data_IF_914627176887
#
_entry.id   IF_914627176887
#
_cell.length_a   1.000
_cell.length_b   1.000
_cell.length_c   1.000
_cell.angle_alpha   90.00
_cell.angle_beta   90.00
_cell.angle_gamma   90.00
#
_symmetry.space_group_name_H-M   'P 1'
#
loop_
_entity.id
_entity.type
_entity.pdbx_description
1 polymer ?
#
# COMPACT_ATOMS: atom_id res chain seq x y z
N UNK A 1 23.57 -26.31 15.96
CA UNK A 1 21.94 -25.61 16.59
C UNK A 1 21.73 -25.29 15.21
N UNK A 2 20.91 -25.58 13.96
CA UNK A 2 20.59 -24.58 13.02
C UNK A 2 19.23 -24.19 13.42
N UNK A 3 19.83 -22.77 13.40
CA UNK A 3 19.28 -21.60 13.38
C UNK A 3 18.34 -21.09 12.24
N UNK A 4 17.94 -22.11 10.89
CA UNK A 4 17.14 -21.58 10.42
C UNK A 4 15.78 -22.50 10.16
N UNK A 5 14.71 -21.63 10.58
CA UNK A 5 13.31 -21.89 10.29
C UNK A 5 12.77 -22.54 8.89
N UNK A 6 12.32 -23.67 8.83
CA UNK A 6 12.11 -24.35 7.56
C UNK A 6 9.99 -23.89 7.30
N UNK A 7 9.94 -22.71 6.71
CA UNK A 7 9.10 -22.51 5.83
C UNK A 7 7.85 -23.63 5.28
N UNK A 8 6.97 -24.32 6.03
CA UNK A 8 6.08 -25.57 5.22
C UNK A 8 4.50 -24.89 5.15
N UNK A 9 4.76 -25.47 3.69
CA UNK A 9 2.95 -25.42 3.50
C UNK A 9 2.17 -25.15 4.48
N UNK A 10 2.46 -26.17 5.52
CA UNK A 10 1.11 -26.45 6.06
C UNK A 10 1.25 -25.36 7.47
N UNK A 11 2.39 -24.42 7.80
CA UNK A 11 2.39 -23.11 8.30
C UNK A 11 1.79 -21.65 7.60
N UNK A 12 1.31 -22.21 6.36
CA UNK A 12 0.00 -20.62 5.29
C UNK A 12 -1.07 -21.04 6.44
N UNK A 13 -1.66 -20.15 6.19
CA UNK A 13 -3.27 -19.90 6.31
C UNK A 13 -3.74 -20.62 5.26
N UNK A 14 -5.06 -21.59 6.02
CA UNK A 14 -6.02 -22.38 4.78
C UNK A 14 -6.64 -21.55 4.49
N UNK A 15 -7.20 -21.98 2.99
CA UNK A 15 -7.93 -20.68 2.69
C UNK A 15 -7.69 -19.49 2.00
N UNK A 16 -6.55 -19.14 2.21
CA UNK A 16 -5.89 -18.17 1.02
C UNK A 16 -6.38 -18.14 -0.31
N UNK A 17 -7.15 -17.55 -1.44
CA UNK A 17 -7.46 -18.19 -2.00
C UNK A 17 -6.46 -18.64 -3.49
N UNK A 18 -7.30 -19.40 -3.82
CA UNK A 18 -6.72 -20.23 -4.88
C UNK A 18 -6.47 -19.57 -6.54
N UNK A 19 -5.07 -18.89 -6.31
CA UNK A 19 -4.61 -18.25 -7.96
C UNK A 19 -5.39 -19.05 -9.53
N UNK A 20 -5.61 -18.48 -10.36
CA UNK A 20 -5.83 -19.18 -11.55
C UNK A 20 -5.31 -18.45 -12.89
N UNK A 21 -4.39 -19.23 -13.81
CA UNK A 21 -4.13 -18.58 -15.00
C UNK A 21 -5.44 -18.04 -16.19
N UNK A 22 -6.69 -18.47 -15.53
CA UNK A 22 -7.78 -18.32 -15.96
C UNK A 22 -8.44 -17.31 -15.76
N UNK A 23 -8.16 -17.26 -14.63
CA UNK A 23 -9.02 -15.56 -13.87
C UNK A 23 -8.91 -14.35 -14.01
N UNK A 24 -9.61 -13.77 -13.23
CA UNK A 24 -9.02 -12.17 -13.75
C UNK A 24 -8.00 -11.49 -13.39
N UNK A 25 -7.41 -10.31 -13.19
CA UNK A 25 -5.99 -9.81 -12.50
C UNK A 25 -6.08 -10.09 -11.49
N UNK A 26 -4.68 -9.81 -11.11
CA UNK A 26 -4.00 -10.33 -9.36
C UNK A 26 -3.71 -8.73 -9.06
N UNK A 27 -4.27 -7.80 -8.40
CA UNK A 27 -4.01 -6.60 -8.19
C UNK A 27 -2.98 -6.87 -6.60
N UNK A 28 -1.72 -5.73 -7.12
CA UNK A 28 -1.03 -5.72 -6.02
C UNK A 28 -0.89 -4.03 -5.60
N UNK A 29 -0.84 -3.76 -4.19
CA UNK A 29 -1.05 -2.58 -3.71
C UNK A 29 -0.08 -2.66 -3.04
N UNK A 30 1.52 -1.54 -2.54
CA UNK A 30 1.94 -1.41 -1.19
C UNK A 30 3.20 -0.50 -1.42
N UNK A 31 3.96 -1.63 -0.41
CA UNK A 31 5.72 -1.33 -0.95
C UNK A 31 6.22 -1.81 -2.27
N UNK A 32 7.49 -1.29 -2.34
CA UNK A 32 8.33 -1.83 -3.22
C UNK A 32 8.45 -3.53 -3.60
N UNK A 33 8.03 -4.28 -2.59
CA UNK A 33 7.78 -5.84 -2.34
C UNK A 33 6.42 -6.25 -3.13
N UNK A 34 5.17 -5.46 -3.03
CA UNK A 34 4.45 -5.99 -3.70
C UNK A 34 5.36 -5.46 -5.27
N UNK A 35 6.04 -4.51 -5.89
CA UNK A 35 6.60 -4.78 -7.53
C UNK A 35 7.21 -6.14 -7.38
N UNK A 36 8.31 -6.75 -6.55
CA UNK A 36 8.90 -7.95 -6.57
C UNK A 36 8.26 -9.07 -6.55
N UNK A 37 6.85 -9.08 -5.70
CA UNK A 37 6.03 -10.17 -5.94
C UNK A 37 5.59 -10.43 -6.89
N UNK A 38 5.10 -9.24 -7.79
CA UNK A 38 4.71 -8.72 -9.33
C UNK A 38 5.01 -9.18 -10.12
N UNK A 39 6.65 -9.00 -10.69
CA UNK A 39 7.28 -9.45 -10.97
C UNK A 39 7.63 -10.93 -10.97
N UNK A 40 7.70 -11.47 -9.99
CA UNK A 40 7.61 -13.11 -9.86
C UNK A 40 6.09 -13.74 -10.76
N UNK A 41 5.06 -13.14 -10.15
CA UNK A 41 3.61 -14.14 -10.56
C UNK A 41 3.42 -13.71 -12.45
N UNK A 42 4.28 -12.55 -12.80
CA UNK A 42 3.63 -12.49 -14.20
C UNK A 42 5.31 -13.30 -15.03
N UNK A 43 5.88 -13.80 -14.47
CA UNK A 43 6.79 -14.33 -14.83
C UNK A 43 6.88 -16.20 -14.90
N UNK A 44 5.57 -16.17 -14.01
CA UNK A 44 4.45 -17.52 -13.86
C UNK A 44 3.12 -16.84 -15.11
N UNK A 45 3.41 -16.29 -15.47
CA UNK A 45 2.11 -15.88 -16.46
C UNK A 45 1.17 -15.80 -15.98
N UNK A 46 1.24 -15.27 -14.78
CA UNK A 46 -0.38 -14.71 -13.94
C UNK A 46 -0.50 -13.09 -14.87
N UNK A 47 -1.83 -12.51 -14.67
CA UNK A 47 -2.44 -11.17 -15.41
C UNK A 47 -1.97 -10.82 -13.98
N UNK A 48 -1.65 -9.57 -13.86
CA UNK A 48 -0.91 -8.76 -13.12
C UNK A 48 -0.76 -7.05 -12.60
N UNK A 49 -1.52 -6.72 -12.49
CA UNK A 49 -1.16 -5.07 -11.83
C UNK A 49 -0.60 -4.94 -11.30
N UNK A 50 0.48 -4.25 -10.44
CA UNK A 50 1.17 -3.74 -9.78
C UNK A 50 1.45 -2.13 -9.33
N UNK A 51 0.89 -1.58 -8.61
CA UNK A 51 1.14 -0.25 -7.98
C UNK A 51 1.24 0.78 -8.85
N UNK A 52 -0.31 0.99 -9.62
CA UNK A 52 -0.83 1.18 -10.46
C UNK A 52 -0.78 2.91 -10.18
N UNK A 53 -0.90 3.56 -8.75
CA UNK A 53 -0.41 4.62 -8.48
C UNK A 53 1.12 4.91 -7.65
N UNK A 54 1.76 3.70 -7.76
CA UNK A 54 3.31 4.38 -7.75
C UNK A 54 3.26 3.06 -5.85
N UNK A 55 4.30 3.15 -6.52
CA UNK A 55 4.24 2.83 -3.96
C UNK A 55 3.87 2.89 -3.17
N UNK A 56 3.22 2.17 -2.05
CA UNK A 56 2.02 2.89 -1.24
C UNK A 56 2.53 2.18 0.06
N UNK A 57 2.97 2.98 1.23
CA UNK A 57 4.05 2.28 2.43
C UNK A 57 2.93 1.82 3.38
N UNK A 58 1.87 3.22 3.47
CA UNK A 58 1.05 3.12 5.14
C UNK A 58 -0.26 3.09 5.09
N UNK A 59 -1.19 2.29 5.84
CA UNK A 59 -2.45 1.92 5.22
C UNK A 59 -3.50 2.83 5.03
N UNK A 60 -3.30 3.84 5.54
CA UNK A 60 -4.19 5.76 4.98
C UNK A 60 -3.86 5.28 3.48
N UNK A 61 -2.82 5.61 3.18
CA UNK A 61 -2.52 5.61 1.66
C UNK A 61 -2.82 5.02 1.03
N UNK A 62 -3.20 3.55 1.38
CA UNK A 62 -3.46 2.27 0.55
C UNK A 62 -5.38 2.02 0.38
N UNK A 63 -5.94 2.76 1.74
CA UNK A 63 -6.80 2.64 1.81
C UNK A 63 -7.72 4.15 0.54
N UNK A 64 -6.91 5.17 0.75
CA UNK A 64 -7.53 6.48 0.14
C UNK A 64 -7.47 5.65 -1.33
N UNK A 65 -6.95 5.21 -2.36
CA UNK A 65 -7.10 4.77 -3.27
C UNK A 65 -8.31 3.71 -3.49
N UNK A 66 -8.83 3.12 -2.45
CA UNK A 66 -9.67 1.65 -2.93
C UNK A 66 -10.63 2.64 -2.65
N UNK A 67 -11.03 3.75 -2.00
CA UNK A 67 -12.59 4.70 -1.30
C UNK A 67 -12.77 6.03 -2.87
N UNK A 68 -13.93 5.16 -3.03
CA UNK A 68 -14.42 6.68 -4.52
C UNK A 68 -13.72 8.09 -3.98
N UNK A 69 -13.29 7.97 -4.47
CA UNK A 69 -12.22 10.18 -4.65
C UNK A 69 -12.23 10.52 -5.86
N UNK A 70 -12.69 11.73 -6.35
CA UNK A 70 -12.50 12.36 -7.34
C UNK A 70 -11.81 13.12 -7.18
N UNK A 71 -10.22 13.09 -8.39
CA UNK A 71 -9.41 14.13 -7.59
C UNK A 71 -9.51 15.27 -7.95
N UNK A 72 -9.14 16.65 -7.36
CA UNK A 72 -9.84 17.92 -7.57
C UNK A 72 -8.35 18.81 -7.59
N UNK A 73 -8.52 20.12 -8.46
CA UNK A 73 -7.05 20.53 -8.25
C UNK A 73 -6.37 20.71 -6.83
N UNK A 74 -7.43 21.25 -5.85
CA UNK A 74 -6.62 20.91 -4.70
C UNK A 74 -6.09 20.39 -3.75
N UNK A 75 -5.89 18.71 -4.65
CA UNK A 75 -5.13 17.82 -4.54
C UNK A 75 -3.94 17.18 -5.17
N UNK A 76 -3.84 19.14 -6.11
CA UNK A 76 -1.99 18.55 -6.66
C UNK A 76 -1.91 19.80 -5.94
N UNK A 77 -0.67 19.67 -5.75
CA UNK A 77 0.86 20.52 -5.03
C UNK A 77 1.92 21.04 -6.44
N UNK A 78 2.46 21.94 -6.09
CA UNK A 78 3.84 22.36 -6.63
C UNK A 78 4.80 22.06 -5.92
N UNK A 79 6.14 21.52 -6.37
CA UNK A 79 7.00 21.13 -5.86
C UNK A 79 8.54 22.15 -6.16
N UNK A 80 9.48 22.09 -4.96
CA UNK A 80 10.56 22.87 -5.56
C UNK A 80 11.26 22.94 -6.69
N UNK A 81 11.30 21.73 -7.43
CA UNK A 81 11.76 21.23 -9.27
C UNK A 81 10.74 21.61 -10.29
N UNK A 82 9.31 22.88 -9.45
CA UNK A 82 8.57 23.24 -10.52
C UNK A 82 8.10 22.23 -11.26
N UNK A 83 7.97 21.12 -10.56
CA UNK A 83 6.86 19.77 -10.92
C UNK A 83 5.47 19.37 -10.21
N UNK A 84 3.91 19.13 -10.70
CA UNK A 84 3.19 19.62 -10.29
C UNK A 84 2.84 17.96 -9.58
N UNK A 85 2.59 17.69 -8.05
CA UNK A 85 2.64 16.18 -7.62
C UNK A 85 1.32 16.29 -7.09
N UNK A 86 0.65 14.99 -7.01
CA UNK A 86 -0.58 14.64 -5.64
C UNK A 86 0.17 14.27 -4.37
N UNK A 87 -0.40 14.53 -3.27
CA UNK A 87 0.23 14.40 -2.03
C UNK A 87 -0.70 12.66 -1.66
N UNK A 88 -1.63 11.90 -2.71
CA UNK A 88 -1.91 10.82 -2.36
C UNK A 88 -1.08 9.70 -3.22
N UNK A 89 -0.24 9.93 -3.97
CA UNK A 89 0.43 9.34 -5.00
C UNK A 89 1.73 9.42 -5.09
N UNK A 90 2.69 8.26 -5.82
CA UNK A 90 4.31 8.28 -5.80
C UNK A 90 4.66 9.61 -6.59
N UNK A 91 6.10 9.67 -6.13
CA UNK A 91 6.71 10.97 -6.79
C UNK A 91 6.85 10.28 -8.54
N UNK A 92 6.62 9.78 -9.01
CA UNK A 92 6.57 8.82 -10.24
C UNK A 92 5.46 9.56 -10.87
N UNK A 93 4.25 9.86 -10.17
CA UNK A 93 3.35 11.09 -10.55
C UNK A 93 3.39 11.91 -10.46
N UNK A 94 4.56 12.95 -11.21
CA UNK A 94 4.56 14.43 -11.80
C UNK A 94 4.46 14.36 -12.97
N UNK A 95 3.83 15.74 -13.27
CA UNK A 95 3.71 16.64 -14.82
C UNK A 95 3.90 18.16 -14.53
N UNK A 96 4.41 18.81 -15.77
CA UNK A 96 4.55 20.20 -16.07
C UNK A 96 3.78 20.83 -15.20
N UNK A 97 2.25 20.50 -15.67
CA UNK A 97 1.20 21.11 -15.42
C UNK A 97 0.26 20.53 -14.48
N UNK A 98 -0.34 21.22 -13.50
CA UNK A 98 -1.63 21.02 -12.51
C UNK A 98 -2.87 19.82 -13.58
N UNK A 99 -3.02 20.42 -14.68
CA UNK A 99 -4.55 20.10 -15.55
C UNK A 99 -3.49 18.76 -15.88
N UNK A 100 -2.73 18.63 -16.82
CA UNK A 100 -1.95 17.41 -17.22
C UNK A 100 -1.90 16.17 -15.88
N UNK A 101 -1.49 16.49 -14.92
CA UNK A 101 -1.27 15.64 -13.82
C UNK A 101 -2.81 15.00 -13.41
N UNK A 102 -3.88 16.06 -13.09
CA UNK A 102 -4.84 15.91 -12.40
C UNK A 102 -5.89 14.38 -13.71
N UNK A 103 -5.56 15.11 -14.72
CA UNK A 103 -6.03 13.76 -15.86
C UNK A 103 -5.72 12.55 -16.42
N UNK A 104 -4.29 12.14 -16.21
CA UNK A 104 -3.66 11.40 -15.81
C UNK A 104 -3.76 10.88 -14.55
N UNK A 105 -4.05 11.46 -13.36
CA UNK A 105 -4.28 10.14 -11.82
C UNK A 105 -6.02 9.67 -12.05
N UNK A 106 -6.73 10.84 -12.65
CA UNK A 106 -8.13 11.14 -12.97
C UNK A 106 -8.88 9.03 -13.79
N UNK A 107 -7.41 9.06 -15.30
CA UNK A 107 -7.47 7.96 -15.89
C UNK A 107 -7.31 6.90 -15.29
N UNK A 108 -5.82 6.78 -14.51
CA UNK A 108 -5.69 5.71 -13.40
C UNK A 108 -6.28 5.06 -12.42
N UNK A 109 -7.20 6.11 -11.92
CA UNK A 109 -8.11 6.02 -10.58
C UNK A 109 -9.43 4.97 -11.45
N UNK A 110 -10.24 5.64 -12.85
CA UNK A 110 -10.64 4.83 -13.43
C UNK A 110 -10.57 3.68 -14.01
N UNK A 111 -9.33 3.33 -14.78
CA UNK A 111 -8.78 1.87 -15.17
C UNK A 111 -8.69 1.42 -14.16
N UNK A 112 -8.01 1.51 -12.79
CA UNK A 112 -7.91 0.98 -11.73
C UNK A 112 -9.11 -0.10 -11.22
N UNK A 113 -10.15 0.99 -11.04
CA UNK A 113 -11.34 0.84 -10.60
C UNK A 113 -12.36 -0.67 -11.57
N UNK A 114 -11.99 -0.52 -13.01
CA UNK A 114 -12.47 -1.45 -14.01
C UNK A 114 -11.39 -2.70 -13.37
N UNK A 115 -10.38 -2.61 -13.16
CA UNK A 115 -9.29 -3.81 -13.47
C UNK A 115 -9.71 -4.36 -11.68
N UNK A 116 -9.69 -3.66 -10.81
CA UNK A 116 -10.65 -4.09 -9.42
C UNK A 116 -11.40 -5.01 -9.41
N UNK A 117 -12.83 -4.40 -10.24
CA UNK A 117 -14.23 -4.94 -10.21
C UNK A 117 -13.99 -7.27 -11.01
N UNK A 118 -12.93 -6.96 -11.73
CA UNK A 118 -12.33 -7.98 -12.07
C UNK A 118 -11.41 -8.87 -11.42
N UNK A 119 -10.82 -8.60 -10.94
CA UNK A 119 -9.85 -8.54 -9.87
C UNK A 119 -10.66 -10.22 -9.43
N UNK A 120 -9.18 -11.61 -9.58
CA UNK A 120 -9.07 -12.49 -8.77
C UNK A 120 -8.90 -12.23 -7.31
N UNK A 121 -7.91 -11.66 -6.83
CA UNK A 121 -7.69 -11.50 -5.73
C UNK A 121 -6.57 -9.68 -5.49
N UNK A 122 -6.88 -8.90 -4.35
CA UNK A 122 -6.08 -8.11 -4.14
C UNK A 122 -4.81 -8.37 -2.79
N UNK A 123 -3.95 -7.69 -3.11
CA UNK A 123 -2.53 -8.04 -2.13
C UNK A 123 -1.82 -7.02 -1.69
N UNK A 124 -2.36 -6.65 -0.16
CA UNK A 124 -1.90 -5.35 0.45
C UNK A 124 -0.59 -5.90 1.06
N UNK A 125 0.28 -4.97 0.76
CA UNK A 125 1.52 -5.19 1.27
C UNK A 125 1.98 -3.83 1.93
N UNK A 126 1.77 -3.48 3.78
CA UNK A 126 2.04 -2.35 4.73
C UNK A 126 3.71 -2.87 4.54
N UNK A 127 3.98 -1.22 4.48
CA UNK A 127 5.57 -1.12 4.84
C UNK A 127 5.58 -0.45 6.32
N UNK A 128 5.02 0.35 6.80
CA UNK A 128 4.67 1.21 7.88
C UNK A 128 3.89 1.79 8.36
N UNK A 129 3.67 1.39 10.00
CA UNK A 129 2.60 2.12 10.61
C UNK A 129 2.50 3.55 10.68
N UNK A 130 3.96 4.40 10.19
CA UNK A 130 4.28 5.67 10.37
C UNK A 130 3.79 6.10 9.38
N UNK A 131 2.50 7.52 9.69
CA UNK A 131 2.39 8.66 8.68
C UNK A 131 2.70 10.13 8.55
N UNK A 132 2.88 10.49 7.37
CA UNK A 132 3.22 11.69 7.74
C UNK A 132 2.06 12.49 7.21
N UNK A 133 1.30 13.72 7.76
CA UNK A 133 0.57 14.74 7.78
C UNK A 133 0.97 15.96 7.24
N UNK A 134 0.34 16.96 6.82
CA UNK A 134 0.22 18.55 6.16
C UNK A 134 -0.55 18.96 7.51
N UNK A 135 -0.28 19.45 8.60
CA UNK A 135 -0.79 20.24 9.00
C UNK A 135 -1.85 21.32 8.42
N UNK A 136 -0.85 22.10 7.51
CA UNK A 136 -1.67 23.45 6.89
C UNK A 136 -3.01 22.59 6.36
N UNK A 137 -2.87 21.24 5.61
CA UNK A 137 -4.28 21.18 5.22
C UNK A 137 -5.06 20.10 6.00
N UNK A 138 -5.54 20.39 7.40
CA UNK A 138 -6.01 19.83 8.11
C UNK A 138 -5.53 18.51 8.34
N UNK A 139 -4.85 18.40 8.84
CA UNK A 139 -3.56 17.03 9.61
C UNK A 139 -3.88 16.12 7.85
N UNK A 140 -4.32 16.24 6.93
CA UNK A 140 -4.00 15.14 5.69
C UNK A 140 -3.23 14.47 5.76
N UNK A 141 -3.01 13.41 5.54
CA UNK A 141 -2.05 12.02 5.70
C UNK A 141 -1.85 12.19 4.09
N UNK A 142 -0.43 12.39 3.32
CA UNK A 142 0.34 12.37 2.13
C UNK A 142 1.06 10.71 2.43
N UNK A 143 1.11 10.21 0.61
CA UNK A 143 1.66 8.77 0.34
C UNK A 143 3.03 9.29 0.21
N UNK A 144 3.54 10.66 0.18
CA UNK A 144 4.91 11.25 -0.62
C UNK A 144 5.25 12.48 -0.04
N UNK A 145 5.90 13.12 0.51
CA UNK A 145 6.50 14.13 0.84
C UNK A 145 7.00 14.90 -0.46
N UNK A 146 7.47 14.77 -1.23
CA UNK A 146 8.18 14.60 -2.88
C UNK A 146 8.93 16.30 -2.78
N UNK A 147 9.62 15.74 -1.71
CA UNK A 147 11.16 16.64 -1.67
C UNK A 147 10.65 17.57 -0.77
N UNK A 148 9.78 17.84 -0.44
CA UNK A 148 8.97 19.15 0.34
C UNK A 148 9.99 19.68 1.20
N UNK A 149 9.85 20.47 1.95
CA UNK A 149 10.66 21.26 2.89
C UNK A 149 10.02 20.31 4.31
N UNK A 150 10.85 19.40 4.95
CA UNK A 150 10.33 18.59 5.99
C UNK A 150 9.58 18.93 7.24
N UNK A 151 9.67 20.41 7.40
CA UNK A 151 8.83 21.15 8.31
C UNK A 151 7.32 21.31 8.33
N UNK A 152 7.15 20.88 6.90
CA UNK A 152 5.99 21.29 6.49
C UNK A 152 5.10 20.02 6.69
N UNK A 153 5.61 18.67 7.72
CA UNK A 153 5.03 17.46 7.86
C UNK A 153 5.38 17.09 9.23
N UNK A 154 4.27 16.31 10.16
CA UNK A 154 4.30 16.14 11.23
C UNK A 154 4.34 14.51 11.00
N UNK A 155 4.97 13.96 11.94
CA UNK A 155 4.77 11.90 11.55
C UNK A 155 4.23 11.53 12.65
N UNK A 156 3.50 10.76 12.76
CA UNK A 156 2.75 10.17 13.82
C UNK A 156 2.90 8.16 13.46
N UNK A 157 3.02 7.67 14.42
CA UNK A 157 2.73 6.09 14.71
C UNK A 157 0.98 5.77 14.77
N UNK A 158 0.77 5.30 13.77
CA UNK A 158 -0.79 4.81 13.67
C UNK A 158 -0.80 3.71 15.07
N UNK A 159 -2.18 3.57 15.77
CA UNK A 159 -2.48 2.84 16.87
C UNK A 159 -2.96 1.64 16.23
N UNK A 160 -2.61 0.25 17.01
CA UNK A 160 -2.93 -0.71 16.49
C UNK A 160 -4.91 -0.76 16.37
N UNK A 161 -5.48 0.25 16.92
CA UNK A 161 -6.86 0.04 16.76
C UNK A 161 -7.22 1.16 15.77
N UNK A 162 -6.47 2.22 15.64
CA UNK A 162 -6.78 2.50 14.22
C UNK A 162 -5.94 1.75 12.32
N UNK A 163 -5.11 1.13 12.94
CA UNK A 163 -4.58 0.59 11.76
C UNK A 163 -5.78 -0.41 11.62
N UNK A 164 -6.35 -1.88 12.64
CA UNK A 164 -7.39 -2.99 12.57
C UNK A 164 -8.20 -1.99 12.11
N UNK A 165 -8.93 -0.61 12.35
CA UNK A 165 -9.96 -0.08 11.52
C UNK A 165 -10.17 -0.05 9.98
N UNK A 166 -8.79 0.71 9.50
CA UNK A 166 -8.13 1.05 8.33
C UNK A 166 -8.32 -0.27 7.69
N UNK A 167 -7.75 -1.74 8.36
CA UNK A 167 -7.71 -3.26 7.28
C UNK A 167 -9.21 -3.44 6.87
N UNK A 168 -10.34 -3.08 7.85
CA UNK A 168 -11.44 -3.48 8.11
C UNK A 168 -11.99 -3.03 7.19
N UNK A 169 -11.79 -1.50 6.85
CA UNK A 169 -12.28 -0.64 5.66
C UNK A 169 -11.30 -1.06 4.81
N UNK A 170 -10.51 -1.30 4.71
CA UNK A 170 -9.73 -1.96 2.95
C UNK A 170 -10.59 -2.81 2.78
N UNK A 171 -11.50 -4.22 3.53
CA UNK A 171 -11.74 -5.48 2.99
C UNK A 171 -13.18 -4.96 2.35
N UNK A 172 -13.48 -4.23 3.33
CA UNK A 172 -15.42 -3.65 2.83
C UNK A 172 -15.27 -2.78 1.55
N UNK A 173 -14.54 -2.27 1.22
CA UNK A 173 -14.13 -1.23 0.30
C UNK A 173 -14.22 -1.71 -1.21
N UNK A 174 -13.76 -2.98 -1.24
CA UNK A 174 -13.32 -3.91 -2.43
C UNK A 174 -14.15 -4.97 -2.40
N UNK A 175 -15.07 -5.35 -1.18
CA UNK A 175 -16.16 -6.77 -1.34
C UNK A 175 -16.38 -6.66 -2.98
N UNK A 176 -16.75 -7.57 -3.44
CA UNK A 176 -16.52 -8.94 -2.34
C UNK A 176 -14.83 -9.92 -3.12
N UNK A 177 -13.80 -8.60 -3.72
CA UNK A 177 -12.72 -9.12 -4.13
C UNK A 177 -12.03 -9.99 -2.84
N UNK A 178 -11.68 -10.81 -2.78
CA UNK A 178 -10.79 -11.13 -1.42
C UNK A 178 -9.30 -10.42 -1.23
N UNK A 179 -9.03 -10.24 -0.37
CA UNK A 179 -7.76 -9.46 0.32
C UNK A 179 -6.71 -10.18 0.98
N UNK A 180 -5.77 -10.38 0.51
CA UNK A 180 -4.69 -10.91 1.04
C UNK A 180 -3.80 -9.65 1.74
N UNK A 181 -3.37 -9.36 2.79
CA UNK A 181 -2.27 -8.65 3.24
C UNK A 181 -1.49 -9.29 3.94
N UNK A 182 -0.11 -8.49 3.61
CA UNK A 182 0.77 -8.80 3.57
C UNK A 182 1.70 -7.25 4.53
N UNK A 183 3.06 -7.70 5.17
CA UNK A 183 3.78 -6.90 5.95
C UNK A 183 4.93 -6.92 5.27
N UNK A 184 5.53 -5.71 4.61
CA UNK A 184 6.88 -5.91 3.87
C UNK A 184 7.95 -6.44 4.71
N UNK A 185 8.87 -7.10 4.03
CA UNK A 185 9.99 -7.06 5.15
C UNK A 185 11.55 -6.27 5.12
N UNK A 186 11.02 -5.07 3.84
CA UNK A 186 12.20 -4.18 3.61
C UNK A 186 11.86 -3.13 5.14
N UNK A 187 13.19 -3.03 5.39
CA UNK A 187 13.14 -2.08 6.58
C UNK A 187 12.87 -0.87 6.50
N UNK A 188 12.37 0.08 7.02
CA UNK A 188 11.92 1.50 6.92
C UNK A 188 12.76 2.08 8.10
N UNK A 189 14.10 2.95 7.97
CA UNK A 189 15.00 3.03 9.32
C UNK A 189 14.94 4.44 9.66
N UNK A 190 13.76 5.01 9.31
CA UNK A 190 13.50 6.65 9.70
C UNK A 190 12.53 6.36 10.65
N UNK A 191 12.48 7.50 11.61
CA UNK A 191 13.56 8.00 12.19
C UNK A 191 14.76 6.80 12.88
N UNK A 192 14.23 5.64 12.91
CA UNK A 192 15.38 4.59 13.61
C UNK A 192 15.05 2.93 13.45
N UNK A 193 15.66 2.01 13.51
CA UNK A 193 15.22 1.13 13.46
C UNK A 193 14.15 0.38 14.24
N UNK A 194 14.58 0.64 15.72
CA UNK A 194 13.68 0.35 16.86
C UNK A 194 12.03 1.02 16.46
N UNK A 195 11.58 2.07 16.25
CA UNK A 195 10.03 2.95 15.65
C UNK A 195 10.14 2.08 14.41
N UNK A 196 11.24 1.41 13.41
CA UNK A 196 10.65 0.41 12.37
C UNK A 196 10.01 -1.06 12.95
N UNK A 197 10.88 -1.30 13.94
CA UNK A 197 9.89 -2.58 14.91
C UNK A 197 8.97 -2.35 15.26
N UNK A 198 8.73 -1.46 16.18
CA UNK A 198 7.51 -0.94 16.08
C UNK A 198 6.42 -1.08 15.67
N UNK A 199 6.35 -0.17 14.03
CA UNK A 199 5.93 -0.25 12.78
C UNK A 199 5.50 -1.28 12.69
N UNK A 200 6.18 -2.52 12.77
CA UNK A 200 6.21 -3.93 11.96
C UNK A 200 5.01 -4.21 12.94
N UNK A 201 5.55 -4.80 14.42
CA UNK A 201 4.76 -4.73 15.96
C UNK A 201 2.58 -4.45 15.30
N UNK A 202 3.06 -3.05 15.39
CA UNK A 202 1.81 -2.41 15.22
C UNK A 202 0.68 -3.19 14.18
N UNK A 203 1.33 -3.13 12.62
CA UNK A 203 0.68 -3.54 11.63
C UNK A 203 0.80 -5.01 11.98
N UNK A 204 1.37 -5.72 12.25
CA UNK A 204 0.64 -7.11 12.43
C UNK A 204 0.47 -7.70 13.36
N UNK A 205 -0.34 -6.52 14.28
CA UNK A 205 -1.54 -7.14 15.86
C UNK A 205 -2.66 -6.31 15.34
N UNK A 206 -2.68 -5.11 14.34
CA UNK A 206 -3.75 -4.76 13.68
C UNK A 206 -4.18 -5.68 12.82
N UNK A 207 -3.46 -5.91 12.08
CA UNK A 207 -4.00 -7.33 11.13
C UNK A 207 -4.93 -8.40 11.47
N UNK A 208 -4.41 -9.08 12.94
CA UNK A 208 -4.49 -9.79 13.44
C UNK A 208 -5.94 -9.46 14.46
N UNK A 209 -5.97 -8.95 14.85
CA UNK A 209 -7.00 -7.87 15.31
C UNK A 209 -8.70 -7.55 14.33
N UNK A 210 -8.14 -7.53 12.87
CA UNK A 210 -8.55 -6.97 11.86
C UNK A 210 -9.74 -8.45 11.68
N UNK A 211 -8.79 -9.69 12.10
CA UNK A 211 -9.21 -10.88 11.53
C UNK A 211 -8.92 -11.10 10.06
N UNK A 212 -8.00 -10.28 9.37
CA UNK A 212 -7.09 -10.45 8.74
C UNK A 212 -6.42 -11.32 7.63
N UNK A 213 -7.05 -12.06 6.29
CA UNK A 213 -6.25 -12.93 5.86
C UNK A 213 -4.60 -12.13 5.44
N UNK A 214 -3.92 -12.71 6.12
CA UNK A 214 -2.71 -12.79 6.46
C UNK A 214 -1.34 -13.88 5.58
N UNK A 215 -0.54 -13.23 4.58
CA UNK A 215 0.31 -14.14 4.52
C UNK A 215 1.59 -13.64 4.76
N UNK A 216 2.25 -14.67 5.60
CA UNK A 216 3.44 -14.29 6.74
C UNK A 216 5.03 -14.05 5.77
N UNK A 217 4.75 -12.89 4.87
CA UNK A 217 5.98 -12.52 3.78
C UNK A 217 7.58 -11.89 5.19
N UNK A 218 6.86 -11.46 6.01
CA UNK A 218 7.34 -10.55 6.94
C UNK A 218 8.60 -11.52 7.41
N UNK A 219 7.54 -12.58 8.38
CA UNK A 219 8.67 -13.72 8.99
C UNK A 219 9.30 -14.83 8.30
N UNK A 220 8.77 -14.96 7.18
CA UNK A 220 9.59 -15.82 6.30
C UNK A 220 10.44 -14.72 5.43
N UNK A 221 10.74 -13.66 5.60
CA UNK A 221 12.17 -13.40 4.85
C UNK A 221 12.81 -12.22 6.05
N UNK A 222 12.62 -12.22 7.11
CA UNK A 222 12.89 -11.56 8.21
C UNK A 222 13.99 -13.17 9.45
N UNK A 223 13.82 -14.19 8.90
CA UNK A 223 14.42 -14.99 10.19
C UNK A 223 16.01 -15.67 9.54
#
# INVERSE_FOLDING_TARGET
>A
MQFRTELRADDLPEGICRLSHRGGPIVLLGSCFADNIAERLRADLFNVVSNPFGTLYNPVSILRHLLPHPYIPGDIVRAPDALYYSWDHSSAFSAATRQELLERINREDRDFRETLKQAQALFVTYGTAMVWTVPSEAGRTVANCHKMHPLMFRTQMLSVDETADIVRRTIDAVAPVPVIFTVSPVRYISPSLHNSQLAKATLLLALDKAGANYFPAYEALTD
#
